data_IF_210720437103
#
_entry.id   IF_210720437103
#
_cell.length_a   1.000
_cell.length_b   1.000
_cell.length_c   1.000
_cell.angle_alpha   90.00
_cell.angle_beta   90.00
_cell.angle_gamma   90.00
#
_symmetry.space_group_name_H-M   'P 1'
#
loop_
_entity.id
_entity.type
_entity.pdbx_description
1 polymer ?
#
# COMPACT_ATOMS: atom_id res chain seq x y z
N UNK A 1 -49.31 14.03 -89.14
CA UNK A 1 -48.37 12.30 -88.69
C UNK A 1 -47.05 12.61 -89.30
N UNK A 2 -46.25 11.49 -88.46
CA UNK A 2 -44.99 11.45 -87.76
C UNK A 2 -44.06 11.72 -89.12
N UNK A 3 -42.99 12.44 -88.76
CA UNK A 3 -41.29 11.52 -88.33
C UNK A 3 -40.57 12.57 -88.05
N UNK A 4 -39.53 12.20 -86.75
CA UNK A 4 -38.76 11.50 -86.61
C UNK A 4 -37.03 12.21 -87.79
N UNK A 5 -36.23 11.88 -86.99
CA UNK A 5 -34.46 12.40 -86.64
C UNK A 5 -33.96 13.52 -86.47
N UNK A 6 -33.58 13.49 -85.09
CA UNK A 6 -32.59 14.37 -85.09
C UNK A 6 -32.25 14.27 -82.99
N UNK A 7 -32.57 13.15 -83.23
CA UNK A 7 -32.32 12.68 -81.68
C UNK A 7 -31.04 12.24 -81.24
N UNK A 8 -30.19 12.17 -82.05
CA UNK A 8 -29.00 10.86 -82.26
C UNK A 8 -27.45 11.94 -82.12
N UNK A 9 -27.42 12.78 -82.38
CA UNK A 9 -26.32 13.66 -82.39
C UNK A 9 -26.14 14.82 -81.18
N UNK A 10 -26.84 15.25 -80.54
CA UNK A 10 -26.39 15.62 -79.32
C UNK A 10 -26.02 15.45 -77.93
N UNK A 11 -26.68 13.65 -77.85
CA UNK A 11 -26.48 13.10 -76.38
C UNK A 11 -25.12 12.27 -76.85
N UNK A 12 -24.34 12.32 -77.90
CA UNK A 12 -22.79 11.92 -78.12
C UNK A 12 -22.19 12.86 -77.56
N UNK A 13 -22.22 13.78 -78.17
CA UNK A 13 -21.43 15.18 -77.42
C UNK A 13 -21.93 15.32 -76.09
N UNK A 14 -22.84 15.90 -75.20
CA UNK A 14 -22.68 15.59 -74.21
C UNK A 14 -21.99 14.68 -73.38
N UNK A 15 -22.09 13.57 -73.97
CA UNK A 15 -21.43 12.53 -72.53
C UNK A 15 -20.14 12.40 -73.02
N UNK A 16 -19.13 13.01 -74.41
CA UNK A 16 -17.93 12.96 -74.34
C UNK A 16 -17.34 14.30 -73.65
N UNK A 17 -18.58 15.58 -73.14
CA UNK A 17 -17.92 16.88 -72.75
C UNK A 17 -17.73 16.23 -71.32
N UNK A 18 -18.87 15.28 -70.71
CA UNK A 18 -18.52 15.08 -69.45
C UNK A 18 -17.89 13.73 -68.62
N UNK A 19 -17.72 13.22 -70.21
CA UNK A 19 -16.65 12.18 -69.65
C UNK A 19 -15.21 12.81 -69.84
N UNK A 20 -14.62 13.26 -70.15
CA UNK A 20 -13.81 14.65 -70.21
C UNK A 20 -13.40 15.14 -69.06
N UNK A 21 -14.13 15.95 -68.34
CA UNK A 21 -14.44 16.51 -67.36
C UNK A 21 -14.65 15.84 -66.08
N UNK A 22 -14.86 14.62 -66.05
CA UNK A 22 -14.87 13.21 -64.79
C UNK A 22 -13.69 12.80 -64.60
N UNK A 23 -12.50 12.69 -65.85
CA UNK A 23 -11.57 11.96 -66.07
C UNK A 23 -10.65 12.68 -65.84
N UNK A 24 -11.05 14.30 -65.80
CA UNK A 24 -9.71 15.41 -65.08
C UNK A 24 -9.59 15.15 -63.81
N UNK A 25 -10.33 15.31 -63.07
CA UNK A 25 -10.50 15.07 -61.72
C UNK A 25 -9.52 13.70 -60.76
N UNK A 26 -9.08 12.26 -62.14
CA UNK A 26 -8.81 11.23 -61.42
C UNK A 26 -7.39 11.31 -61.98
N UNK A 27 -6.21 12.53 -62.05
CA UNK A 27 -4.79 12.33 -62.00
C UNK A 27 -4.71 13.85 -60.67
N UNK A 28 -5.18 13.98 -59.63
CA UNK A 28 -4.15 14.09 -58.69
C UNK A 28 -3.74 13.10 -57.63
N UNK A 29 -2.99 12.69 -57.81
CA UNK A 29 -2.63 11.52 -56.76
C UNK A 29 -1.89 12.57 -56.11
N UNK A 30 -2.76 12.78 -54.91
CA UNK A 30 -1.94 13.70 -53.68
C UNK A 30 -1.48 12.63 -52.98
N UNK A 31 0.04 12.35 -53.61
CA UNK A 31 1.41 11.41 -53.13
C UNK A 31 1.50 12.58 -51.87
N UNK A 32 0.60 12.79 -50.87
CA UNK A 32 0.55 13.80 -50.02
C UNK A 32 1.14 13.53 -48.51
N UNK A 33 2.57 13.76 -48.56
CA UNK A 33 2.84 13.46 -46.98
C UNK A 33 2.22 14.19 -46.06
N UNK A 34 1.86 14.15 -45.41
CA UNK A 34 1.52 15.16 -44.15
C UNK A 34 2.12 15.53 -43.25
N UNK A 35 3.35 14.83 -43.72
CA UNK A 35 4.13 14.99 -42.43
C UNK A 35 5.55 14.13 -42.48
N UNK A 36 6.39 14.59 -41.22
CA UNK A 36 8.03 13.29 -41.23
C UNK A 36 8.00 13.03 -39.71
N UNK A 37 7.91 12.39 -39.49
CA UNK A 37 8.25 11.87 -37.89
C UNK A 37 9.85 10.73 -37.40
N UNK A 38 9.86 11.06 -36.51
CA UNK A 38 10.81 10.40 -36.13
C UNK A 38 10.64 8.81 -35.34
N UNK A 39 11.49 7.82 -35.94
CA UNK A 39 10.98 6.62 -35.02
C UNK A 39 11.46 6.72 -33.74
N UNK A 40 10.35 6.72 -32.37
CA UNK A 40 10.65 6.64 -31.01
C UNK A 40 10.71 5.61 -30.44
N UNK A 41 10.69 4.14 -31.29
CA UNK A 41 11.07 2.91 -30.50
C UNK A 41 11.36 2.06 -31.71
N UNK A 42 11.98 1.24 -31.45
CA UNK A 42 12.39 0.53 -32.64
C UNK A 42 11.18 -0.55 -33.19
N UNK A 43 11.24 -0.95 -34.47
CA UNK A 43 10.13 -1.88 -35.22
C UNK A 43 10.98 -2.76 -36.09
N UNK A 44 11.65 -3.58 -35.38
CA UNK A 44 12.21 -4.65 -35.68
C UNK A 44 11.57 -5.49 -37.06
N UNK A 45 10.28 -5.43 -36.86
CA UNK A 45 9.37 -6.01 -37.85
C UNK A 45 9.85 -5.52 -39.33
N UNK A 46 10.02 -4.32 -39.42
CA UNK A 46 10.47 -3.53 -41.04
C UNK A 46 11.82 -2.90 -40.69
N UNK A 47 12.57 -3.51 -39.43
CA UNK A 47 13.76 -3.30 -39.39
C UNK A 47 14.13 -1.89 -39.72
N UNK A 48 13.12 -0.76 -38.65
CA UNK A 48 13.44 0.19 -38.82
C UNK A 48 13.99 0.73 -37.47
N UNK A 49 15.23 1.37 -37.21
CA UNK A 49 15.58 1.75 -35.96
C UNK A 49 15.16 3.12 -35.52
N UNK A 50 15.24 3.44 -34.01
CA UNK A 50 15.08 4.75 -33.40
C UNK A 50 16.02 5.58 -34.29
N UNK A 51 15.35 6.97 -34.23
CA UNK A 51 16.00 8.14 -34.92
C UNK A 51 15.84 8.09 -36.20
N UNK A 52 15.18 7.05 -36.68
CA UNK A 52 14.97 7.19 -38.29
C UNK A 52 14.26 7.91 -38.47
N UNK A 53 14.01 8.91 -39.25
CA UNK A 53 13.14 9.90 -39.76
C UNK A 53 12.50 9.50 -41.26
N UNK A 54 10.67 9.45 -40.93
CA UNK A 54 10.28 8.68 -42.30
C UNK A 54 9.16 9.27 -42.28
N UNK A 55 8.84 9.50 -43.63
CA UNK A 55 7.29 10.13 -44.46
C UNK A 55 6.16 9.31 -43.87
N UNK A 56 5.01 10.14 -43.23
CA UNK A 56 4.18 10.28 -42.84
C UNK A 56 3.09 9.95 -43.59
N UNK A 57 1.79 9.05 -44.29
CA UNK A 57 0.80 9.12 -45.69
C UNK A 57 -0.69 9.54 -44.54
N UNK A 58 -0.44 8.96 -43.90
CA UNK A 58 -1.66 8.80 -42.56
C UNK A 58 -1.97 8.65 -41.04
N UNK A 59 -2.61 9.56 -40.34
CA UNK A 59 -3.22 9.33 -39.37
C UNK A 59 -4.39 9.01 -39.05
N UNK A 60 -4.37 7.69 -38.55
CA UNK A 60 -5.76 7.01 -38.03
C UNK A 60 -6.15 7.04 -36.43
N UNK A 61 -6.50 8.10 -36.20
CA UNK A 61 -7.17 8.13 -34.16
C UNK A 61 -8.21 7.05 -34.26
N UNK A 62 -8.74 6.36 -35.25
CA UNK A 62 -9.72 5.29 -34.69
C UNK A 62 -8.96 4.30 -34.63
N UNK A 63 -8.10 3.83 -35.14
CA UNK A 63 -6.76 2.26 -35.08
C UNK A 63 -5.66 3.00 -34.31
N UNK A 64 -5.41 4.10 -33.77
CA UNK A 64 -4.33 4.65 -33.27
C UNK A 64 -2.55 4.71 -33.90
N UNK A 65 -3.11 4.61 -35.03
CA UNK A 65 -1.67 4.42 -35.84
C UNK A 65 -1.20 5.29 -36.78
N UNK A 66 -0.18 5.48 -37.26
CA UNK A 66 0.35 6.30 -38.69
C UNK A 66 0.77 5.56 -39.51
N UNK A 67 0.57 5.33 -40.66
CA UNK A 67 0.76 4.74 -41.78
C UNK A 67 1.98 5.44 -42.92
N UNK A 68 3.05 4.60 -42.63
CA UNK A 68 4.00 5.14 -43.20
C UNK A 68 4.50 4.15 -44.47
N UNK A 69 5.22 4.31 -45.45
CA UNK A 69 5.95 3.13 -46.60
C UNK A 69 7.39 2.88 -46.14
N UNK A 70 7.35 1.56 -46.41
CA UNK A 70 8.25 1.19 -46.18
C UNK A 70 9.73 1.29 -47.33
N UNK A 71 10.61 2.01 -46.96
CA UNK A 71 11.56 1.78 -48.48
C UNK A 71 11.62 0.95 -48.93
N UNK A 72 12.35 -0.63 -48.94
CA UNK A 72 12.21 -1.53 -49.46
C UNK A 72 11.38 -2.13 -50.28
N UNK A 73 10.27 -2.09 -49.60
CA UNK A 73 8.88 -3.08 -50.32
C UNK A 73 7.85 -2.05 -50.81
N UNK A 74 8.24 -0.95 -50.68
CA UNK A 74 7.40 -0.50 -51.15
C UNK A 74 5.45 -0.59 -50.60
N UNK A 75 5.22 -1.28 -49.36
CA UNK A 75 4.80 -1.35 -49.10
C UNK A 75 3.99 0.06 -48.05
N UNK A 76 2.50 -0.04 -47.50
CA UNK A 76 2.07 1.07 -46.39
C UNK A 76 2.15 -0.03 -44.95
N UNK A 77 2.64 0.67 -44.30
CA UNK A 77 2.94 -0.69 -42.76
C UNK A 77 1.94 0.69 -41.62
N UNK A 78 1.61 0.24 -40.82
CA UNK A 78 0.64 0.72 -39.53
C UNK A 78 1.63 0.36 -38.53
N UNK A 79 1.91 1.50 -37.92
CA UNK A 79 3.04 1.82 -36.65
C UNK A 79 1.62 2.61 -35.93
N UNK A 80 2.04 2.12 -34.55
CA UNK A 80 1.41 2.50 -33.23
C UNK A 80 1.60 3.93 -32.71
N UNK A 81 0.85 5.04 -32.46
CA UNK A 81 1.09 6.49 -32.97
C UNK A 81 2.41 7.29 -31.73
N UNK A 82 2.24 6.00 -30.60
CA UNK A 82 3.87 6.39 -29.60
C UNK A 82 4.49 5.94 -30.28
N UNK A 83 5.15 4.92 -31.20
CA UNK A 83 6.54 4.74 -31.45
C UNK A 83 6.43 5.61 -33.14
N UNK A 84 6.29 6.50 -32.76
CA UNK A 84 6.32 7.67 -34.00
C UNK A 84 6.33 9.23 -33.19
N UNK A 85 6.64 10.39 -33.39
CA UNK A 85 6.85 11.70 -33.00
C UNK A 85 5.30 11.93 -33.75
N UNK A 86 4.85 12.92 -33.60
CA UNK A 86 3.87 13.63 -34.09
C UNK A 86 4.74 14.17 -35.70
N UNK A 87 3.45 13.79 -36.76
CA UNK A 87 4.17 14.51 -37.90
C UNK A 87 4.78 15.87 -37.71
N UNK A 88 5.76 16.32 -38.50
CA UNK A 88 6.27 17.59 -38.85
C UNK A 88 6.55 18.19 -39.87
N UNK A 89 7.44 19.41 -39.93
CA UNK A 89 8.42 19.54 -41.27
C UNK A 89 9.31 18.83 -41.09
N UNK A 90 9.86 18.06 -42.21
CA UNK A 90 11.01 17.38 -42.78
C UNK A 90 12.14 17.87 -42.07
N UNK A 91 12.67 19.10 -41.72
CA UNK A 91 13.95 19.82 -41.28
C UNK A 91 13.31 19.83 -39.86
N UNK A 92 12.21 19.75 -39.10
CA UNK A 92 12.01 19.58 -37.83
C UNK A 92 12.07 18.27 -37.21
N UNK A 93 11.86 17.31 -37.92
CA UNK A 93 11.91 15.85 -37.57
C UNK A 93 13.66 15.46 -37.98
N UNK A 94 14.35 16.26 -38.73
CA UNK A 94 15.69 15.77 -38.61
C UNK A 94 16.56 16.56 -37.18
N UNK A 95 16.11 18.14 -37.15
CA UNK A 95 16.21 18.72 -35.91
C UNK A 95 15.97 17.29 -34.76
N UNK A 96 14.98 16.93 -34.74
CA UNK A 96 14.57 16.19 -32.86
C UNK A 96 15.37 14.79 -33.54
N UNK A 97 15.28 14.13 -34.80
CA UNK A 97 16.37 12.81 -34.92
C UNK A 97 18.15 13.46 -34.12
N UNK A 98 18.03 14.45 -34.81
CA UNK A 98 19.58 14.92 -34.46
C UNK A 98 19.88 14.96 -32.60
N UNK A 99 18.25 15.77 -32.05
CA UNK A 99 18.60 16.27 -30.53
C UNK A 99 18.23 14.17 -29.61
N UNK A 100 18.03 13.60 -30.39
CA UNK A 100 18.00 11.80 -29.44
C UNK A 100 19.22 11.46 -30.43
N UNK A 101 20.31 11.71 -31.11
CA UNK A 101 21.20 10.85 -31.90
C UNK A 101 22.31 10.30 -30.72
N UNK A 102 22.73 11.44 -29.63
CA UNK A 102 23.57 11.15 -28.48
C UNK A 102 22.82 9.87 -27.40
N UNK A 103 21.94 9.58 -27.59
CA UNK A 103 20.46 8.77 -27.04
C UNK A 103 19.79 7.44 -27.79
N UNK A 104 20.71 7.72 -29.28
CA UNK A 104 20.04 6.77 -29.84
C UNK A 104 20.78 5.38 -29.62
N UNK A 105 19.16 4.40 -29.82
CA UNK A 105 19.42 2.85 -29.45
C UNK A 105 19.90 2.54 -27.71
N UNK A 106 19.73 3.79 -27.30
CA UNK A 106 19.61 3.81 -25.68
C UNK A 106 18.36 3.80 -25.00
N UNK A 107 18.70 2.59 -24.55
CA UNK A 107 17.49 1.96 -23.53
C UNK A 107 18.00 1.52 -21.93
N UNK A 108 16.75 1.35 -20.44
CA UNK A 108 17.24 1.77 -19.94
C UNK A 108 16.39 0.21 -19.34
N UNK A 109 16.23 -0.35 -18.63
CA UNK A 109 15.96 -1.73 -17.03
C UNK A 109 16.40 -1.10 -15.88
N UNK A 110 14.46 -1.00 -15.73
CA UNK A 110 14.50 -0.36 -14.43
C UNK A 110 14.70 -1.39 -13.40
N UNK A 111 16.12 -0.99 -12.19
CA UNK A 111 15.95 -1.83 -11.45
C UNK A 111 15.70 -1.72 -10.11
N UNK A 112 14.27 -0.68 -9.93
CA UNK A 112 13.62 -0.27 -8.71
C UNK A 112 12.21 -0.46 -9.04
N UNK A 113 11.34 -1.01 -8.18
CA UNK A 113 9.83 -1.35 -8.50
C UNK A 113 9.14 -0.03 -8.02
N UNK A 114 8.49 0.18 -9.37
CA UNK A 114 7.68 1.52 -8.41
C UNK A 114 8.26 2.65 -8.40
N UNK A 115 9.42 3.01 -9.29
CA UNK A 115 10.15 4.09 -10.20
C UNK A 115 9.46 5.40 -10.73
N UNK A 116 9.64 6.24 -9.97
CA UNK A 116 8.43 7.10 -10.82
C UNK A 116 9.20 8.00 -11.74
N UNK A 117 7.76 8.26 -12.84
CA UNK A 117 8.70 9.32 -14.29
C UNK A 117 7.75 10.32 -13.89
N UNK A 118 8.21 11.86 -13.94
CA UNK A 118 7.83 12.69 -13.65
C UNK A 118 7.10 13.46 -14.35
N UNK A 119 6.76 14.68 -14.68
CA UNK A 119 6.36 15.54 -16.09
C UNK A 119 7.35 16.61 -15.95
N UNK A 120 7.81 17.25 -15.55
CA UNK A 120 9.12 17.98 -15.22
C UNK A 120 10.61 16.97 -14.56
N UNK A 121 11.41 17.38 -14.68
CA UNK A 121 12.87 16.89 -14.10
C UNK A 121 12.92 17.62 -12.60
N UNK A 122 12.29 17.63 -11.91
CA UNK A 122 12.49 17.88 -10.02
C UNK A 122 11.08 16.91 -9.17
N UNK A 123 11.70 16.62 -8.13
CA UNK A 123 11.17 15.60 -7.23
C UNK A 123 9.97 16.34 -6.90
N UNK A 124 9.26 17.23 -7.07
CA UNK A 124 7.86 17.35 -6.98
C UNK A 124 7.26 17.79 -8.00
N UNK A 125 7.60 17.16 -9.30
CA UNK A 125 6.51 17.54 -10.07
C UNK A 125 5.57 16.10 -10.12
N UNK A 126 4.43 16.10 -10.75
CA UNK A 126 3.27 15.47 -10.79
C UNK A 126 3.94 14.04 -11.61
N UNK A 127 3.98 12.89 -11.08
CA UNK A 127 3.69 11.47 -11.78
C UNK A 127 3.06 10.90 -12.46
N UNK A 128 3.81 10.86 -13.99
CA UNK A 128 2.96 10.56 -14.82
C UNK A 128 2.99 9.04 -15.23
N UNK A 129 3.76 8.32 -14.47
CA UNK A 129 4.21 6.79 -14.74
C UNK A 129 4.81 6.49 -13.65
N UNK A 130 4.65 4.85 -13.32
CA UNK A 130 5.22 3.98 -12.26
C UNK A 130 6.06 2.98 -13.46
N UNK A 131 7.48 2.81 -12.94
CA UNK A 131 7.89 1.62 -13.43
C UNK A 131 7.73 0.34 -12.91
N UNK A 132 7.78 -0.24 -13.66
CA UNK A 132 7.83 -2.02 -12.65
C UNK A 132 9.59 -2.13 -12.57
N UNK A 133 9.67 -3.16 -11.69
CA UNK A 133 11.48 -3.73 -11.62
C UNK A 133 11.22 -4.60 -12.99
N UNK A 134 12.34 -4.35 -13.66
CA UNK A 134 12.84 -4.74 -15.18
C UNK A 134 11.95 -4.22 -16.02
N UNK A 135 11.36 -3.57 -15.84
CA UNK A 135 10.49 -2.83 -16.95
C UNK A 135 11.59 -1.88 -18.32
N UNK A 136 11.58 -2.43 -19.65
CA UNK A 136 12.45 -1.59 -20.91
C UNK A 136 11.50 -0.30 -20.80
N UNK A 137 12.66 0.79 -21.04
CA UNK A 137 11.98 1.61 -21.19
C UNK A 137 12.99 2.24 -21.80
N UNK A 138 12.97 3.38 -23.28
CA UNK A 138 13.98 4.23 -23.56
C UNK A 138 14.31 5.45 -23.53
N UNK A 139 15.98 5.58 -23.18
CA UNK A 139 15.76 7.03 -22.83
C UNK A 139 16.12 7.79 -24.05
N UNK A 140 15.48 9.07 -24.06
CA UNK A 140 15.81 9.86 -25.62
C UNK A 140 16.84 11.02 -25.01
N UNK A 141 17.00 11.62 -24.46
CA UNK A 141 18.06 12.68 -24.03
C UNK A 141 18.37 13.06 -22.64
N UNK A 142 19.43 13.33 -22.21
CA UNK A 142 19.90 14.26 -20.67
C UNK A 142 18.83 15.30 -20.74
N UNK A 143 18.47 15.59 -19.58
CA UNK A 143 18.15 17.04 -19.46
C UNK A 143 18.89 17.83 -17.91
N UNK A 144 18.53 18.94 -17.85
CA UNK A 144 18.78 19.96 -16.85
C UNK A 144 17.67 19.74 -15.73
N UNK A 145 17.79 19.99 -14.55
CA UNK A 145 16.74 19.56 -13.31
C UNK A 145 17.30 19.36 -12.05
N UNK A 146 16.93 19.68 -11.15
CA UNK A 146 16.84 19.94 -9.87
C UNK A 146 17.80 18.32 -9.27
N UNK A 147 18.87 18.63 -8.86
CA UNK A 147 19.55 16.84 -8.46
C UNK A 147 18.61 16.34 -6.93
N UNK A 148 18.27 15.87 -7.00
CA UNK A 148 17.65 14.99 -5.71
C UNK A 148 18.55 14.98 -4.98
N UNK A 149 17.97 14.79 -3.70
CA UNK A 149 18.41 14.62 -2.46
C UNK A 149 18.11 13.22 -2.02
N UNK A 150 18.86 12.56 -1.12
CA UNK A 150 18.29 11.51 -0.05
C UNK A 150 17.79 12.47 1.50
N UNK A 151 18.32 13.42 1.05
CA UNK A 151 18.08 13.98 2.62
C UNK A 151 19.62 14.61 3.51
N UNK A 152 20.98 13.25 2.98
CA UNK A 152 21.85 13.76 3.22
C UNK A 152 22.90 14.74 2.07
N UNK A 153 23.06 14.21 0.96
CA UNK A 153 23.77 13.60 -0.03
C UNK A 153 23.00 13.85 -1.48
N UNK A 154 23.68 14.93 -2.51
CA UNK A 154 23.10 14.81 -3.61
C UNK A 154 23.13 13.46 -4.02
N UNK A 155 22.32 12.91 -4.93
CA UNK A 155 21.81 11.99 -5.87
C UNK A 155 23.03 11.95 -6.59
N UNK A 156 23.67 10.55 -7.43
CA UNK A 156 24.73 10.80 -7.88
C UNK A 156 23.67 9.97 -9.43
N UNK A 157 23.73 10.76 -10.36
CA UNK A 157 22.82 10.75 -11.82
C UNK A 157 22.23 11.98 -12.89
N UNK A 158 21.74 11.67 -13.52
CA UNK A 158 20.93 12.69 -14.68
C UNK A 158 19.85 12.80 -14.74
N UNK A 159 18.73 13.57 -15.30
CA UNK A 159 17.55 13.44 -15.26
C UNK A 159 17.72 12.83 -17.08
N UNK A 160 16.51 11.91 -17.18
CA UNK A 160 16.96 11.41 -18.70
C UNK A 160 14.90 11.64 -18.97
N UNK A 161 15.06 12.08 -20.26
CA UNK A 161 13.52 12.23 -20.58
C UNK A 161 13.67 10.67 -21.58
N UNK A 162 12.47 10.18 -21.07
CA UNK A 162 12.34 8.84 -20.97
C UNK A 162 10.95 8.29 -21.75
N UNK A 163 10.74 7.22 -22.78
CA UNK A 163 9.86 6.54 -23.25
C UNK A 163 9.51 5.44 -22.77
N UNK A 164 8.24 4.91 -22.08
CA UNK A 164 7.80 3.81 -21.88
C UNK A 164 7.20 2.96 -22.93
N UNK A 165 7.23 1.67 -23.16
CA UNK A 165 6.63 0.67 -24.07
C UNK A 165 5.40 0.75 -24.42
N UNK A 166 4.64 1.49 -23.38
CA UNK A 166 3.33 2.25 -23.06
C UNK A 166 3.09 3.61 -23.76
N UNK A 167 3.86 4.40 -24.19
CA UNK A 167 3.81 5.33 -25.00
C UNK A 167 4.20 6.43 -23.90
N UNK A 168 4.02 6.44 -22.52
CA UNK A 168 3.72 7.57 -21.77
C UNK A 168 5.63 8.33 -21.60
N UNK A 169 5.38 9.47 -21.87
CA UNK A 169 6.55 10.23 -21.82
C UNK A 169 6.63 10.77 -20.41
N UNK A 170 8.00 10.77 -20.08
CA UNK A 170 8.48 12.08 -19.01
C UNK A 170 9.85 11.99 -18.56
N UNK A 171 10.31 11.94 -17.37
CA UNK A 171 11.54 12.17 -16.46
C UNK A 171 11.61 11.32 -15.51
N UNK A 172 12.76 11.02 -15.72
CA UNK A 172 12.94 9.78 -14.61
C UNK A 172 14.66 9.87 -14.14
N UNK A 173 15.14 10.08 -13.19
CA UNK A 173 16.05 9.81 -12.79
C UNK A 173 17.21 8.76 -12.61
N UNK A 174 18.06 8.93 -13.07
CA UNK A 174 18.64 7.83 -14.24
C UNK A 174 20.07 6.62 -12.99
N UNK A 175 19.56 7.30 -11.20
CA UNK A 175 20.01 6.48 -10.69
C UNK A 175 19.87 4.96 -10.32
N UNK A 176 18.60 4.72 -10.93
CA UNK A 176 17.68 3.61 -10.64
C UNK A 176 17.18 2.82 -12.08
N UNK A 177 18.09 3.48 -13.30
CA UNK A 177 18.46 3.11 -14.51
C UNK A 177 19.29 2.16 -14.67
N UNK A 178 19.03 0.97 -15.79
CA UNK A 178 20.47 0.49 -15.81
C UNK A 178 20.58 1.03 -17.81
N UNK A 179 21.17 1.58 -18.35
CA UNK A 179 21.22 1.56 -20.09
C UNK A 179 21.79 1.13 -20.49
N UNK A 180 21.39 -0.29 -21.31
CA UNK A 180 21.91 -0.58 -22.40
C UNK A 180 21.78 -0.43 -23.88
N UNK A 181 22.63 -0.88 -25.00
CA UNK A 181 22.45 -0.71 -26.26
C UNK A 181 21.22 -1.60 -26.61
N UNK A 182 20.12 -1.21 -27.19
CA UNK A 182 19.13 -2.18 -28.11
C UNK A 182 20.07 -2.01 -29.33
N UNK A 183 19.73 -3.71 -29.97
CA UNK A 183 20.16 -4.05 -31.64
C UNK A 183 18.98 -3.41 -32.22
N UNK A 184 19.00 -3.32 -33.96
CA UNK A 184 17.88 -3.09 -34.73
C UNK A 184 17.08 -4.15 -34.16
N UNK A 185 17.10 -5.59 -35.02
CA UNK A 185 16.40 -6.35 -34.39
C UNK A 185 16.07 -6.44 -33.25
N UNK A 186 15.72 -5.60 -32.14
CA UNK A 186 15.20 -5.63 -30.69
C UNK A 186 15.91 -6.43 -29.95
N UNK A 187 17.07 -7.11 -30.10
CA UNK A 187 17.58 -8.01 -28.79
C UNK A 187 18.77 -7.05 -28.34
N UNK A 188 18.89 -7.47 -27.16
CA UNK A 188 19.90 -6.31 -26.12
C UNK A 188 21.00 -7.62 -25.91
N UNK A 189 22.39 -7.24 -25.79
CA UNK A 189 23.54 -8.54 -25.26
C UNK A 189 23.62 -8.30 -23.99
N UNK A 190 25.07 -8.70 -23.40
CA UNK A 190 25.15 -8.67 -22.04
C UNK A 190 25.29 -7.79 -20.77
N UNK A 191 25.36 -6.35 -21.39
CA UNK A 191 24.80 -5.27 -21.00
C UNK A 191 23.87 -5.12 -20.52
N UNK A 192 22.83 -5.87 -20.85
CA UNK A 192 21.79 -5.86 -19.97
C UNK A 192 21.39 -6.69 -18.96
N UNK A 193 22.45 -8.16 -18.53
CA UNK A 193 22.85 -8.72 -17.87
C UNK A 193 24.03 -8.35 -16.77
N UNK A 194 24.97 -7.37 -17.39
CA UNK A 194 26.31 -7.16 -16.35
C UNK A 194 25.99 -5.87 -16.25
N UNK A 195 24.81 -5.21 -15.53
CA UNK A 195 25.00 -4.13 -14.52
C UNK A 195 25.77 -4.96 -13.61
N UNK A 196 27.02 -4.39 -12.60
CA UNK A 196 27.43 -4.59 -11.32
C UNK A 196 25.87 -4.82 -10.54
N UNK A 197 25.29 -5.89 -10.16
CA UNK A 197 23.87 -6.19 -9.65
C UNK A 197 24.67 -5.17 -8.11
N UNK A 198 24.15 -4.12 -8.31
CA UNK A 198 24.21 -3.56 -6.85
C UNK A 198 23.36 -4.56 -6.16
N UNK A 199 24.50 -5.55 -5.25
CA UNK A 199 24.18 -6.92 -4.19
C UNK A 199 22.30 -6.70 -3.94
N UNK A 200 21.80 -7.05 -4.41
CA UNK A 200 20.47 -7.51 -4.76
C UNK A 200 20.14 -7.78 -2.54
N UNK A 201 20.17 -6.62 -2.51
CA UNK A 201 19.81 -6.76 -0.82
C UNK A 201 19.11 -7.44 -0.39
N UNK A 202 19.31 -8.58 -0.09
CA UNK A 202 18.25 -9.91 0.31
C UNK A 202 17.74 -9.61 1.56
N UNK A 203 18.45 -9.40 2.24
CA UNK A 203 17.65 -8.69 3.42
C UNK A 203 16.70 -7.85 3.49
N UNK A 204 16.99 -6.62 2.79
CA UNK A 204 15.50 -5.80 2.03
C UNK A 204 14.71 -6.23 1.30
N UNK A 205 14.66 -7.26 0.35
CA UNK A 205 13.56 -8.25 -0.12
C UNK A 205 13.05 -9.25 0.56
N UNK A 206 13.61 -9.64 1.56
CA UNK A 206 12.92 -10.48 2.48
C UNK A 206 12.18 -9.54 3.39
N UNK A 207 12.58 -8.41 3.79
CA UNK A 207 11.85 -7.78 4.85
C UNK A 207 10.56 -7.48 4.38
N UNK A 208 10.68 -6.75 2.57
CA UNK A 208 9.40 -6.24 2.27
C UNK A 208 8.41 -6.80 1.83
N UNK A 209 8.52 -8.21 1.88
CA UNK A 209 7.61 -9.31 1.60
C UNK A 209 6.96 -9.88 2.63
N UNK A 210 7.42 -9.49 4.03
CA UNK A 210 7.01 -10.19 5.05
C UNK A 210 5.57 -9.46 5.80
N UNK A 211 5.24 -9.82 6.49
CA UNK A 211 3.92 -9.25 7.51
C UNK A 211 4.29 -9.12 8.89
N UNK A 212 4.72 -7.52 9.40
CA UNK A 212 5.21 -7.84 10.87
C UNK A 212 4.15 -7.71 11.48
N UNK A 213 4.26 -8.23 12.71
CA UNK A 213 3.05 -8.02 13.77
C UNK A 213 4.24 -7.74 14.88
N UNK A 214 3.36 -6.57 15.87
CA UNK A 214 3.90 -6.04 17.28
C UNK A 214 4.79 -7.16 17.65
N UNK A 215 5.76 -7.19 18.19
CA UNK A 215 6.70 -8.20 18.89
C UNK A 215 5.72 -9.22 20.22
N UNK A 216 4.85 -8.35 21.00
CA UNK A 216 4.14 -8.46 21.78
C UNK A 216 3.07 -9.60 21.44
N UNK A 217 2.93 -9.82 20.43
CA UNK A 217 1.77 -10.96 20.00
C UNK A 217 2.41 -12.13 20.50
N UNK A 218 3.26 -12.47 20.19
CA UNK A 218 4.23 -13.88 20.29
C UNK A 218 4.29 -14.13 21.31
N UNK A 219 4.56 -13.54 22.63
CA UNK A 219 4.44 -13.34 24.22
C UNK A 219 2.95 -13.59 24.47
N UNK A 220 2.12 -13.06 24.08
CA UNK A 220 0.26 -12.69 24.01
C UNK A 220 0.03 -15.08 23.86
N UNK A 221 0.16 -15.32 22.81
CA UNK A 221 -0.09 -16.33 22.12
C UNK A 221 0.72 -17.59 23.03
N UNK A 222 2.15 -17.63 23.59
CA UNK A 222 2.80 -18.49 24.22
C UNK A 222 2.28 -18.81 25.32
N UNK A 223 2.22 -17.63 26.02
CA UNK A 223 1.17 -17.47 27.41
C UNK A 223 -0.55 -17.86 27.13
N UNK A 224 -0.62 -18.17 26.01
CA UNK A 224 -2.07 -18.14 26.04
C UNK A 224 -2.85 -16.38 26.67
N UNK A 225 -2.58 -15.31 26.78
CA UNK A 225 -3.39 -14.18 27.56
C UNK A 225 -3.63 -13.59 26.51
N UNK A 226 -4.52 -13.49 25.75
CA UNK A 226 -5.05 -12.37 24.33
C UNK A 226 -5.74 -10.81 25.14
N UNK A 227 -5.03 -10.24 25.42
CA UNK A 227 -5.58 -8.71 25.31
C UNK A 227 -6.01 -8.02 24.68
N UNK A 228 -7.30 -8.41 24.03
CA UNK A 228 -7.86 -7.93 23.16
C UNK A 228 -7.79 -6.25 22.81
N UNK A 229 -7.72 -5.49 23.92
CA UNK A 229 -7.12 -3.87 23.93
C UNK A 229 -5.54 -3.89 23.01
N UNK A 230 -5.12 -4.72 22.86
CA UNK A 230 -3.68 -4.68 22.26
C UNK A 230 -3.75 -5.75 20.79
N UNK A 231 -4.18 -6.95 20.61
CA UNK A 231 -4.19 -7.56 19.54
C UNK A 231 -5.39 -7.65 18.89
N UNK A 232 -5.38 -7.04 17.63
CA UNK A 232 -5.89 -6.43 16.53
C UNK A 232 -5.29 -6.95 15.77
N UNK A 233 -5.92 -8.11 14.57
CA UNK A 233 -5.63 -8.22 12.79
C UNK A 233 -5.07 -7.33 12.06
N UNK A 234 -5.71 -5.92 12.53
CA UNK A 234 -5.20 -5.04 11.95
C UNK A 234 -4.16 -3.92 12.24
N UNK A 235 -3.36 -3.85 13.39
CA UNK A 235 -1.89 -3.79 13.91
C UNK A 235 -1.04 -4.66 13.51
N UNK A 236 0.34 -3.89 13.14
CA UNK A 236 1.34 -4.04 12.83
C UNK A 236 2.16 -3.14 11.84
N UNK A 237 2.88 -3.56 11.30
CA UNK A 237 3.80 -2.95 10.07
C UNK A 237 3.28 -3.34 8.82
N UNK A 238 3.08 -2.58 7.97
CA UNK A 238 2.95 -2.94 6.24
C UNK A 238 4.01 -1.97 5.97
N UNK A 239 4.57 -2.85 5.15
CA UNK A 239 5.55 -1.68 4.30
C UNK A 239 5.19 -1.49 3.15
N UNK A 240 3.88 -1.89 2.83
CA UNK A 240 3.65 -1.26 1.95
C UNK A 240 4.12 -1.51 0.17
N UNK A 241 4.75 -2.62 0.38
CA UNK A 241 5.89 -3.06 -0.91
C UNK A 241 4.69 -3.23 -2.30
N UNK A 242 3.80 -3.70 -2.24
CA UNK A 242 2.54 -3.74 -3.22
C UNK A 242 1.79 -2.24 -3.44
N UNK A 243 1.50 -1.38 -2.28
CA UNK A 243 0.74 -0.55 -2.40
C UNK A 243 1.51 0.78 -2.71
N UNK A 244 2.88 1.41 -2.46
CA UNK A 244 3.34 2.12 -2.52
C UNK A 244 3.24 2.81 -1.26
N UNK A 245 2.59 2.14 -0.43
CA UNK A 245 1.73 3.26 1.14
C UNK A 245 2.44 2.48 2.27
N UNK A 246 3.52 3.12 2.51
CA UNK A 246 3.54 2.20 4.44
C UNK A 246 2.54 2.52 5.33
N UNK A 247 2.47 1.16 6.72
CA UNK A 247 1.21 2.24 7.67
C UNK A 247 1.85 0.97 8.35
N UNK A 248 1.91 1.74 9.73
CA UNK A 248 1.93 1.73 11.16
C UNK A 248 0.97 1.73 11.75
N UNK A 249 0.49 0.62 12.29
CA UNK A 249 -0.81 0.21 13.07
C UNK A 249 -0.52 -0.27 14.68
N UNK A 250 -0.99 0.62 15.96
CA UNK A 250 -0.98 -0.30 16.89
C UNK A 250 -2.08 0.57 17.62
N UNK A 251 -2.51 -0.05 18.96
CA UNK A 251 -3.89 0.57 19.74
C UNK A 251 -3.75 2.08 20.00
N UNK A 252 -2.61 2.69 19.99
CA UNK A 252 -2.01 4.45 20.14
C UNK A 252 -1.45 5.05 19.21
N UNK A 253 -1.39 4.11 17.64
CA UNK A 253 -0.59 4.51 16.76
C UNK A 253 -1.35 4.62 15.16
N UNK A 254 -1.73 5.43 14.46
CA UNK A 254 -1.86 5.03 13.04
C UNK A 254 -1.48 5.89 12.32
N UNK A 255 -0.72 5.69 11.30
CA UNK A 255 0.33 6.55 10.61
C UNK A 255 0.26 5.44 9.46
N UNK A 256 0.53 6.49 8.60
CA UNK A 256 0.61 6.38 7.07
C UNK A 256 0.81 6.96 6.09
N UNK A 257 1.71 6.44 4.99
CA UNK A 257 2.81 7.95 4.10
C UNK A 257 2.99 6.91 2.71
N UNK A 258 2.62 7.81 2.35
CA UNK A 258 3.21 7.22 0.57
C UNK A 258 4.42 7.35 0.46
N UNK A 259 5.90 6.51 -0.13
CA UNK A 259 6.75 6.65 -0.16
C UNK A 259 7.35 6.50 -1.75
N UNK A 260 8.66 7.18 -2.15
CA UNK A 260 9.22 6.72 -3.51
C UNK A 260 10.08 6.01 -3.52
N UNK A 261 10.55 5.37 -2.56
CA UNK A 261 11.65 4.00 -2.64
C UNK A 261 12.01 3.93 -0.82
N UNK A 262 13.15 3.10 -0.64
CA UNK A 262 13.85 2.70 -0.06
C UNK A 262 15.67 2.94 0.13
N UNK A 263 15.99 3.41 1.16
CA UNK A 263 17.16 3.78 1.33
C UNK A 263 17.80 2.98 2.42
N UNK A 264 18.84 2.08 2.28
CA UNK A 264 20.21 1.42 3.11
C UNK A 264 20.86 2.38 3.50
N UNK A 265 20.89 3.14 4.82
CA UNK A 265 21.75 4.04 5.32
C UNK A 265 22.79 3.58 6.16
N UNK A 266 22.59 2.45 6.62
CA UNK A 266 23.87 1.68 7.20
C UNK A 266 23.56 0.60 7.22
N UNK A 267 24.33 -0.84 7.80
CA UNK A 267 24.11 -2.24 7.59
C UNK A 267 22.81 -2.48 8.18
N UNK A 268 22.22 -2.77 7.77
CA UNK A 268 20.40 -3.45 8.29
C UNK A 268 19.55 -2.47 8.52
N UNK A 269 19.95 -1.07 8.05
CA UNK A 269 18.96 -0.08 8.80
C UNK A 269 18.08 0.50 7.09
N UNK A 270 17.05 0.67 7.00
CA UNK A 270 16.34 1.26 5.75
C UNK A 270 15.48 2.17 6.24
N UNK A 271 15.59 3.27 4.90
CA UNK A 271 14.61 4.84 5.31
C UNK A 271 13.66 4.76 4.24
N UNK A 272 12.56 4.88 4.84
CA UNK A 272 11.48 5.10 4.05
C UNK A 272 11.46 6.69 3.14
N UNK A 273 11.78 6.96 1.99
CA UNK A 273 12.09 7.97 1.70
C UNK A 273 10.80 8.69 1.36
N UNK A 274 10.88 10.27 2.06
CA UNK A 274 9.41 11.67 2.04
C UNK A 274 8.67 10.93 3.02
N UNK A 275 9.13 9.92 4.08
CA UNK A 275 8.09 8.98 5.25
C UNK A 275 9.42 9.62 6.72
N UNK A 276 8.78 10.11 7.59
CA UNK A 276 9.26 10.07 9.03
C UNK A 276 9.57 8.24 9.85
N UNK A 277 9.84 7.29 8.91
CA UNK A 277 10.05 6.25 9.38
C UNK A 277 11.55 5.50 8.56
N UNK A 278 11.91 5.13 9.55
CA UNK A 278 12.88 3.98 9.31
C UNK A 278 12.98 2.77 9.89
N UNK A 279 13.53 1.90 9.80
CA UNK A 279 13.63 0.48 10.30
C UNK A 279 14.80 -0.45 10.37
N UNK A 280 15.23 -1.01 11.33
CA UNK A 280 16.60 -1.54 11.52
C UNK A 280 16.06 -2.77 11.39
N UNK A 281 16.07 -3.96 10.53
CA UNK A 281 16.52 -5.17 10.44
C UNK A 281 17.45 -5.50 10.97
N UNK A 282 17.12 -6.85 12.60
CA UNK A 282 17.81 -7.22 13.67
C UNK A 282 18.13 -8.52 13.28
N UNK A 283 17.05 -9.22 12.28
CA UNK A 283 17.18 -10.89 11.85
C UNK A 283 16.47 -10.95 10.63
N UNK A 284 16.13 -12.19 10.36
CA UNK A 284 14.98 -12.43 9.44
C UNK A 284 13.51 -12.57 9.90
N UNK A 285 13.30 -12.33 11.32
CA UNK A 285 12.48 -12.84 11.87
C UNK A 285 11.93 -11.52 13.11
N UNK A 286 12.95 -10.60 13.21
CA UNK A 286 12.30 -9.49 13.65
C UNK A 286 13.03 -7.82 13.62
N UNK A 287 12.37 -7.16 13.90
CA UNK A 287 12.33 -5.71 13.43
C UNK A 287 12.58 -4.52 14.35
N UNK A 288 13.49 -3.52 14.24
CA UNK A 288 12.57 -2.08 14.89
C UNK A 288 12.10 -0.83 14.03
N UNK A 289 10.68 -0.69 14.24
CA UNK A 289 10.37 0.50 13.45
C UNK A 289 10.63 1.57 14.10
N UNK A 290 11.41 3.03 13.43
CA UNK A 290 11.02 3.88 13.87
C UNK A 290 10.29 4.89 13.24
N UNK A 291 9.55 5.14 13.96
CA UNK A 291 8.44 6.65 13.64
C UNK A 291 8.78 7.87 14.32
N UNK A 292 8.85 9.04 13.86
CA UNK A 292 8.67 10.40 14.43
C UNK A 292 7.30 11.15 14.38
N UNK A 293 6.74 11.47 15.47
CA UNK A 293 5.69 11.79 15.63
C UNK A 293 5.66 13.46 15.17
N UNK A 294 4.11 14.20 14.52
CA UNK A 294 4.65 15.42 14.22
C UNK A 294 5.00 16.71 15.29
N UNK A 295 5.44 16.29 16.42
CA UNK A 295 6.11 16.61 17.47
C UNK A 295 7.31 16.89 17.48
N UNK A 296 8.25 16.00 16.37
CA UNK A 296 9.57 15.72 16.51
C UNK A 296 9.92 14.62 17.64
N UNK A 297 9.01 13.90 18.53
CA UNK A 297 9.54 13.21 18.58
C UNK A 297 9.85 11.44 18.37
N UNK A 298 10.83 10.92 18.57
CA UNK A 298 10.64 9.65 17.55
C UNK A 298 10.24 8.60 18.95
N UNK A 299 9.62 7.45 18.49
CA UNK A 299 9.57 6.49 19.28
C UNK A 299 10.11 5.21 18.41
N UNK A 300 10.23 4.01 19.20
CA UNK A 300 10.67 2.69 18.42
C UNK A 300 9.89 1.56 18.81
N UNK A 301 9.47 0.97 17.36
CA UNK A 301 8.48 -0.29 18.52
C UNK A 301 9.19 -1.68 17.48
N UNK A 302 8.82 -2.46 18.88
CA UNK A 302 9.53 -3.47 17.98
C UNK A 302 8.64 -4.74 17.61
N UNK A 303 8.99 -4.95 16.35
CA UNK A 303 7.69 -6.31 15.26
C UNK A 303 8.86 -7.56 14.81
N UNK A 304 7.62 -8.43 15.06
CA UNK A 304 8.30 -10.25 14.37
C UNK A 304 7.24 -10.49 13.20
N UNK A 305 8.35 -11.13 12.58
CA UNK A 305 6.96 -12.61 12.18
C UNK A 305 6.57 -13.16 12.71
N UNK A 306 5.25 -13.68 12.73
CA UNK A 306 4.94 -14.86 13.45
C UNK A 306 4.44 -16.33 12.88
N UNK A 307 4.85 -17.32 13.12
CA UNK A 307 4.86 -18.73 12.48
C UNK A 307 3.62 -18.60 10.84
N UNK A 308 3.66 -19.05 10.16
CA UNK A 308 2.78 -19.07 8.96
C UNK A 308 1.50 -19.61 8.97
N UNK A 309 1.12 -19.89 10.14
CA UNK A 309 -0.22 -20.63 10.56
C UNK A 309 -1.25 -19.78 11.77
N UNK A 310 -0.09 -18.80 12.41
CA UNK A 310 -0.67 -17.80 13.15
C UNK A 310 -1.70 -17.09 12.53
N UNK A 311 -2.90 -17.44 12.39
CA UNK A 311 -4.17 -16.31 12.09
C UNK A 311 -4.74 -15.40 13.18
N UNK A 312 -4.48 -14.35 13.31
CA UNK A 312 -4.74 -13.29 14.29
C UNK A 312 -6.32 -13.34 14.32
N UNK A 313 -6.95 -13.51 13.25
CA UNK A 313 -8.52 -13.39 13.25
C UNK A 313 -9.01 -14.31 13.98
N UNK A 314 -8.50 -15.67 13.88
CA UNK A 314 -8.79 -16.41 14.56
C UNK A 314 -8.70 -16.46 16.03
N UNK A 315 -7.69 -16.26 16.36
CA UNK A 315 -6.85 -15.63 18.04
C UNK A 315 -7.40 -15.04 18.54
N UNK A 316 -8.11 -13.90 17.72
CA UNK A 316 -9.33 -12.79 18.53
C UNK A 316 -10.51 -13.71 18.66
N UNK A 317 -10.98 -14.13 17.78
CA UNK A 317 -12.38 -14.76 18.07
C UNK A 317 -12.55 -15.88 18.85
N UNK A 318 -11.39 -16.42 19.07
CA UNK A 318 -11.21 -17.29 19.75
C UNK A 318 -11.18 -17.50 21.79
N UNK A 319 -10.52 -16.04 21.57
CA UNK A 319 -10.64 -15.62 22.83
C UNK A 319 -11.92 -14.68 23.22
N UNK A 320 -12.36 -14.01 22.49
CA UNK A 320 -14.02 -13.32 22.20
C UNK A 320 -15.05 -14.69 22.78
N UNK A 321 -15.18 -15.80 21.98
CA UNK A 321 -15.41 -17.09 22.47
C UNK A 321 -15.25 -17.70 23.97
N UNK A 322 -14.05 -17.57 24.09
CA UNK A 322 -14.00 -18.20 25.71
C UNK A 322 -14.01 -16.73 26.50
N UNK A 323 -13.97 -15.47 26.32
CA UNK A 323 -14.64 -14.57 27.26
C UNK A 323 -16.48 -15.04 27.42
N UNK A 324 -16.55 -15.00 26.37
CA UNK A 324 -18.29 -15.02 26.21
C UNK A 324 -18.89 -16.55 27.24
N UNK A 325 -18.07 -17.69 26.70
CA UNK A 325 -18.08 -19.03 27.55
C UNK A 325 -18.19 -18.83 28.49
N UNK A 326 -17.34 -18.10 29.81
CA UNK A 326 -17.08 -18.02 31.14
C UNK A 326 -18.05 -17.16 32.05
N UNK A 327 -18.55 -15.83 30.42
CA UNK A 327 -19.21 -15.38 31.26
C UNK A 327 -20.96 -15.66 31.34
N UNK A 328 -21.42 -16.80 30.19
CA UNK A 328 -22.08 -17.44 30.27
C UNK A 328 -22.41 -18.61 31.36
N UNK A 329 -21.22 -18.99 31.63
CA UNK A 329 -21.02 -19.79 32.91
C UNK A 329 -21.58 -19.15 34.31
N UNK A 330 -21.29 -17.65 34.48
CA UNK A 330 -21.65 -17.18 35.56
C UNK A 330 -22.94 -16.46 35.36
N UNK A 331 -23.66 -16.12 34.73
CA UNK A 331 -24.88 -16.09 34.31
C UNK A 331 -26.01 -16.93 34.40
N UNK A 332 -25.55 -18.71 33.79
CA UNK A 332 -26.07 -19.33 33.82
C UNK A 332 -26.75 -20.37 35.87
N UNK A 333 -25.40 -20.21 36.03
CA UNK A 333 -25.39 -20.11 37.66
C UNK A 333 -26.04 -19.40 38.74
N UNK A 334 -26.16 -18.51 38.23
CA UNK A 334 -27.60 -17.22 38.64
C UNK A 334 -27.54 -15.98 38.15
N UNK A 335 -28.48 -15.92 37.83
CA UNK A 335 -28.55 -14.41 36.70
C UNK A 335 -29.42 -13.20 38.21
N UNK A 336 -29.53 -13.87 38.85
CA UNK A 336 -29.43 -12.88 39.86
C UNK A 336 -28.85 -13.28 41.37
N UNK A 337 -27.96 -12.51 42.03
CA UNK A 337 -27.33 -12.81 43.45
C UNK A 337 -27.79 -11.90 44.29
N UNK A 338 -28.25 -12.35 45.69
CA UNK A 338 -28.71 -11.88 46.71
C UNK A 338 -27.62 -11.93 47.67
N UNK A 339 -27.13 -10.80 48.70
CA UNK A 339 -26.50 -10.64 49.71
C UNK A 339 -27.39 -9.81 50.88
N UNK A 340 -27.68 -10.15 52.17
CA UNK A 340 -28.35 -9.51 52.97
C UNK A 340 -27.36 -7.91 53.51
N UNK A 341 -25.86 -8.07 53.11
CA UNK A 341 -24.82 -7.19 53.52
C UNK A 341 -24.54 -6.27 51.91
N UNK A 342 -24.44 -6.80 50.99
CA UNK A 342 -23.81 -5.91 49.80
C UNK A 342 -25.14 -5.82 48.62
N UNK A 343 -26.36 -6.59 49.38
CA UNK A 343 -27.58 -6.38 48.42
C UNK A 343 -28.29 -7.41 47.22
N UNK A 344 -28.41 -6.76 45.94
CA UNK A 344 -28.94 -7.96 44.85
C UNK A 344 -27.94 -7.80 43.48
N UNK A 345 -27.18 -8.58 43.12
CA UNK A 345 -26.24 -8.29 42.06
C UNK A 345 -26.98 -9.03 40.19
N UNK A 346 -27.87 -8.25 39.84
CA UNK A 346 -28.22 -9.13 38.38
C UNK A 346 -27.66 -8.97 37.41
N UNK A 347 -27.59 -10.00 36.87
CA UNK A 347 -26.43 -10.16 35.07
C UNK A 347 -27.77 -9.91 34.22
N UNK A 348 -27.29 -9.60 33.29
CA UNK A 348 -27.90 -10.17 32.10
C UNK A 348 -26.75 -10.46 30.71
N UNK A 349 -27.74 -11.32 30.21
CA UNK A 349 -26.82 -12.26 28.85
C UNK A 349 -25.85 -11.18 27.98
N UNK A 350 -26.35 -9.87 28.18
CA UNK A 350 -25.64 -9.24 26.90
C UNK A 350 -24.60 -8.42 27.57
N UNK A 351 -23.74 -8.77 29.03
CA UNK A 351 -23.30 -8.15 29.92
C UNK A 351 -23.31 -7.03 30.33
N UNK A 352 -24.27 -6.33 30.15
CA UNK A 352 -24.76 -5.57 31.13
C UNK A 352 -25.48 -5.85 32.52
N UNK A 353 -25.40 -5.38 33.65
CA UNK A 353 -25.63 -5.52 35.27
C UNK A 353 -26.47 -4.40 35.68
N UNK A 354 -27.30 -4.79 36.98
CA UNK A 354 -27.65 -4.10 37.59
C UNK A 354 -27.56 -4.01 39.19
N UNK A 355 -27.26 -3.30 40.12
CA UNK A 355 -26.84 -3.75 41.31
C UNK A 355 -27.93 -2.58 42.30
N UNK A 356 -28.26 -3.53 43.31
CA UNK A 356 -29.40 -2.44 44.31
C UNK A 356 -28.96 -2.83 45.73
N UNK A 357 -29.25 -1.92 46.63
CA UNK A 357 -29.01 -2.10 47.82
C UNK A 357 -27.51 -2.12 48.55
N UNK A 358 -26.41 -2.15 47.87
CA UNK A 358 -24.85 -2.34 47.84
C UNK A 358 -24.61 -0.62 48.57
N UNK A 359 -24.96 -0.40 49.36
CA UNK A 359 -24.89 0.95 50.63
C UNK A 359 -23.54 0.36 51.51
N UNK A 360 -23.39 -0.81 51.72
CA UNK A 360 -21.93 -0.90 52.16
C UNK A 360 -20.80 -0.77 51.48
N UNK A 361 -20.91 -0.30 50.43
CA UNK A 361 -19.81 -0.84 49.36
C UNK A 361 -19.48 0.95 48.65
N UNK A 362 -20.23 1.90 49.47
CA UNK A 362 -20.22 3.05 49.05
C UNK A 362 -19.86 3.93 50.69
N UNK A 363 -18.86 5.11 49.95
CA UNK A 363 -18.35 4.92 48.77
C UNK A 363 -16.86 4.38 48.33
N UNK A 364 -16.38 3.42 49.08
CA UNK A 364 -14.78 2.69 49.02
C UNK A 364 -14.49 1.70 48.12
N UNK A 365 -15.76 0.87 47.70
CA UNK A 365 -16.02 0.33 47.16
C UNK A 365 -16.24 0.93 45.08
N UNK A 366 -17.51 1.55 45.54
CA UNK A 366 -18.51 1.94 44.15
C UNK A 366 -18.63 3.48 44.90
N UNK A 367 -18.57 4.18 43.75
CA UNK A 367 -18.77 5.91 44.17
C UNK A 367 -19.94 6.22 44.61
N UNK A 368 -20.27 7.60 45.49
CA UNK A 368 -21.30 7.51 45.91
C UNK A 368 -22.49 8.20 44.19
N UNK A 369 -21.37 8.71 43.19
CA UNK A 369 -22.40 8.87 41.76
C UNK A 369 -22.76 7.70 40.85
N UNK A 370 -22.24 6.27 41.63
CA UNK A 370 -22.75 5.21 40.73
C UNK A 370 -24.14 5.21 40.49
N UNK A 371 -24.77 5.24 39.53
CA UNK A 371 -25.22 4.20 39.40
C UNK A 371 -25.86 2.71 39.17
N UNK A 372 -26.27 2.04 40.14
CA UNK A 372 -26.66 1.09 40.29
C UNK A 372 -26.95 -0.23 39.25
N UNK A 373 -26.21 0.05 37.92
CA UNK A 373 -25.95 -0.52 36.87
C UNK A 373 -25.08 0.15 35.88
N UNK A 374 -24.95 -0.96 35.39
CA UNK A 374 -23.59 -0.85 34.13
C UNK A 374 -23.33 -1.99 33.11
N UNK A 375 -22.00 -1.99 32.72
CA UNK A 375 -21.56 -3.67 31.62
C UNK A 375 -20.51 -4.21 32.34
N UNK A 376 -19.94 -5.32 32.63
CA UNK A 376 -19.36 -6.07 33.24
C UNK A 376 -18.69 -7.23 32.30
N UNK A 377 -17.27 -7.21 32.27
CA UNK A 377 -16.68 -7.80 30.99
C UNK A 377 -15.31 -8.40 32.26
N UNK A 378 -15.56 -9.35 31.38
CA UNK A 378 -13.70 -10.35 31.84
C UNK A 378 -12.73 -10.01 31.06
N UNK A 379 -12.21 -8.77 31.31
CA UNK A 379 -11.11 -8.23 30.84
C UNK A 379 -9.61 -8.29 31.03
N UNK A 380 -9.44 -8.63 32.04
CA UNK A 380 -7.80 -9.54 32.72
C UNK A 380 -8.09 -10.57 32.81
N UNK A 381 -6.83 -11.52 32.97
CA UNK A 381 -6.31 -12.50 33.53
C UNK A 381 -6.06 -12.75 34.78
N UNK A 382 -6.46 -13.94 35.21
CA UNK A 382 -6.02 -14.19 37.00
C UNK A 382 -4.56 -14.69 36.93
N UNK A 383 -3.75 -14.02 37.71
CA UNK A 383 -2.39 -14.62 38.01
C UNK A 383 -2.02 -16.18 38.61
N UNK A 384 -0.84 -16.48 38.34
CA UNK A 384 -1.17 -18.32 38.87
C UNK A 384 -1.50 -18.10 40.27
N UNK A 385 -0.75 -17.50 41.41
CA UNK A 385 -0.73 -17.52 42.40
C UNK A 385 -1.92 -16.96 43.46
N UNK A 386 -3.01 -16.98 42.05
CA UNK A 386 -4.35 -16.74 42.45
C UNK A 386 -5.50 -17.62 42.38
N UNK A 387 -4.93 -18.71 40.82
CA UNK A 387 -6.00 -19.41 40.29
C UNK A 387 -6.31 -21.00 41.58
N UNK A 388 -5.58 -20.55 42.63
CA UNK A 388 -6.40 -21.61 43.78
C UNK A 388 -7.26 -21.06 44.32
N UNK A 389 -7.71 -20.05 44.44
CA UNK A 389 -8.56 -19.49 45.18
C UNK A 389 -10.02 -19.11 44.49
N UNK A 390 -9.84 -18.97 43.73
CA UNK A 390 -10.17 -17.59 42.23
C UNK A 390 -10.22 -18.11 40.98
N UNK A 391 -11.55 -18.50 40.53
CA UNK A 391 -11.99 -18.68 38.87
C UNK A 391 -11.69 -17.46 37.75
N UNK A 392 -11.64 -16.09 38.18
CA UNK A 392 -10.88 -15.14 37.54
C UNK A 392 -11.23 -13.86 37.89
N UNK A 393 -11.70 -12.92 37.15
CA UNK A 393 -11.87 -11.17 37.48
C UNK A 393 -12.60 -10.83 36.71
N UNK A 394 -13.61 -10.13 37.78
CA UNK A 394 -14.59 -9.15 36.75
C UNK A 394 -14.49 -7.96 36.79
N UNK A 395 -14.59 -7.11 35.70
CA UNK A 395 -14.34 -5.44 35.37
C UNK A 395 -15.70 -4.81 35.05
N UNK A 396 -16.17 -4.04 36.68
CA UNK A 396 -17.55 -3.42 36.11
C UNK A 396 -17.45 -2.30 35.93
N UNK A 397 -18.21 -1.40 34.94
CA UNK A 397 -17.99 -0.17 34.57
C UNK A 397 -19.68 0.49 34.87
N UNK A 398 -19.47 1.12 36.10
CA UNK A 398 -20.33 1.54 36.33
C UNK A 398 -20.72 2.78 35.58
N UNK A 399 -22.18 3.24 35.17
CA UNK A 399 -22.73 4.37 34.79
C UNK A 399 -22.30 5.26 35.79
N UNK A 400 -22.15 6.48 35.17
CA UNK A 400 -21.39 7.79 36.31
C UNK A 400 -20.09 7.86 37.01
N UNK A 401 -19.46 6.48 36.87
CA UNK A 401 -18.22 6.41 37.40
C UNK A 401 -17.00 5.89 36.35
N UNK A 402 -15.93 7.00 36.10
CA UNK A 402 -14.60 7.32 35.58
C UNK A 402 -13.70 5.78 35.84
N UNK A 403 -13.53 5.57 37.32
CA UNK A 403 -12.85 4.26 37.35
C UNK A 403 -13.72 3.18 37.35
N UNK A 404 -12.90 1.82 36.92
CA UNK A 404 -13.75 0.22 36.87
C UNK A 404 -13.47 0.20 38.09
N UNK A 405 -14.34 -0.63 38.85
CA UNK A 405 -14.35 -1.64 39.86
C UNK A 405 -13.95 -2.99 39.41
N UNK A 406 -12.88 -3.90 40.05
CA UNK A 406 -12.43 -4.81 39.86
C UNK A 406 -12.70 -5.60 40.75
N UNK A 407 -13.17 -6.97 40.81
CA UNK A 407 -13.92 -8.11 41.28
C UNK A 407 -12.92 -9.59 40.78
N UNK A 408 -12.30 -10.14 41.77
CA UNK A 408 -11.96 -11.19 41.83
C UNK A 408 -13.22 -12.02 42.17
N UNK A 409 -13.47 -13.15 41.28
CA UNK A 409 -14.73 -14.13 41.79
C UNK A 409 -14.53 -15.69 41.51
N UNK A 410 -15.22 -16.36 42.73
CA UNK A 410 -15.12 -17.54 42.35
C UNK A 410 -16.89 -18.09 42.98
N UNK A 411 -17.45 -19.00 42.04
CA UNK A 411 -18.38 -19.64 41.90
C UNK A 411 -18.37 -20.77 43.32
N UNK A 412 -19.64 -20.94 43.52
CA UNK A 412 -19.45 -21.59 44.71
C UNK A 412 -21.11 -22.61 44.48
N UNK A 413 -21.43 -23.69 45.09
CA UNK A 413 -22.71 -24.51 44.61
C UNK A 413 -23.84 -23.91 45.34
N UNK A 414 -23.57 -23.10 45.92
CA UNK A 414 -24.71 -21.95 46.61
C UNK A 414 -24.30 -20.68 46.03
N UNK A 415 -23.91 -20.41 45.17
CA UNK A 415 -23.82 -18.86 44.73
C UNK A 415 -22.77 -18.13 44.34
N UNK A 416 -22.38 -17.16 44.46
CA UNK A 416 -21.22 -16.48 44.11
C UNK A 416 -20.24 -15.15 45.04
N UNK A 417 -18.81 -15.84 45.23
CA UNK A 417 -18.29 -15.14 46.41
C UNK A 417 -17.40 -13.88 45.39
N UNK A 418 -17.28 -12.81 46.22
CA UNK A 418 -16.34 -11.78 45.57
C UNK A 418 -15.39 -10.83 46.22
N UNK A 419 -14.32 -10.99 45.65
CA UNK A 419 -13.58 -9.78 46.69
C UNK A 419 -12.42 -8.69 45.82
N UNK A 420 -12.62 -7.54 46.53
CA UNK A 420 -11.87 -6.21 46.11
C UNK A 420 -10.84 -6.62 45.45
N UNK A 421 -10.43 -6.85 44.05
CA UNK A 421 -9.24 -7.01 43.72
C UNK A 421 -8.68 -5.14 43.27
N UNK A 422 -7.21 -5.30 43.36
CA UNK A 422 -6.64 -4.10 42.97
C UNK A 422 -5.81 -4.27 41.69
N UNK A 423 -6.20 -3.70 40.61
CA UNK A 423 -5.80 -3.82 39.19
C UNK A 423 -4.98 -2.58 38.84
N UNK A 424 -3.53 -2.53 38.75
CA UNK A 424 -2.44 -1.69 38.37
C UNK A 424 -1.96 -1.76 36.95
N UNK A 425 -2.50 -0.64 36.42
CA UNK A 425 -1.40 -0.39 35.05
C UNK A 425 -0.53 -0.04 34.75
N UNK A 426 0.84 -0.72 34.98
CA UNK A 426 1.67 -0.11 34.46
C UNK A 426 2.49 0.23 32.97
N UNK A 427 2.80 1.50 32.67
CA UNK A 427 3.12 1.63 31.27
C UNK A 427 4.30 1.45 30.94
N UNK A 428 4.39 0.49 30.10
CA UNK A 428 5.50 0.12 29.28
C UNK A 428 5.66 0.98 27.78
N UNK A 429 7.12 1.80 28.47
CA UNK A 429 7.43 2.84 27.36
C UNK A 429 7.52 2.04 26.09
N UNK A 430 8.38 1.00 26.28
CA UNK A 430 9.04 0.21 25.08
C UNK A 430 7.72 -0.27 24.08
N UNK A 431 6.70 -0.90 24.28
CA UNK A 431 5.84 -1.01 24.00
C UNK A 431 4.71 -0.51 23.36
N UNK A 432 4.10 0.57 24.34
CA UNK A 432 3.53 1.39 24.39
C UNK A 432 1.93 0.77 24.81
N UNK A 433 2.03 -0.39 25.82
CA UNK A 433 1.34 -0.99 26.15
C UNK A 433 0.96 -0.71 27.76
N UNK A 434 0.12 -1.20 28.91
CA UNK A 434 0.02 -0.96 30.18
C UNK A 434 0.07 -2.68 30.41
N UNK A 435 1.79 -3.12 30.96
CA UNK A 435 1.46 -4.27 31.83
C UNK A 435 0.33 -4.56 33.17
N UNK A 436 -0.19 -5.24 32.96
CA UNK A 436 -0.99 -5.43 34.17
C UNK A 436 -1.00 -6.51 35.34
N UNK A 437 -1.09 -5.73 36.32
CA UNK A 437 -0.71 -6.52 37.84
C UNK A 437 -1.90 -6.54 38.72
N UNK A 438 -2.83 -7.56 39.05
CA UNK A 438 -3.64 -8.01 39.94
C UNK A 438 -2.91 -8.33 41.14
N UNK A 439 -3.41 -8.35 42.27
CA UNK A 439 -3.13 -8.66 43.68
C UNK A 439 -4.79 -8.61 44.52
N UNK A 440 -4.71 -9.29 45.27
CA UNK A 440 -5.51 -9.22 46.43
C UNK A 440 -5.07 -8.77 47.59
N UNK A 441 -5.38 -7.54 48.46
CA UNK A 441 -5.16 -6.97 49.54
C UNK A 441 -5.18 -7.84 50.73
N UNK A 442 -4.39 -7.13 51.54
CA UNK A 442 -4.60 -8.22 52.65
C UNK A 442 -6.10 -8.37 52.90
N UNK A 443 -6.04 -7.05 53.40
CA UNK A 443 -7.60 -6.30 54.38
C UNK A 443 -8.91 -6.47 53.04
N UNK A 444 -8.11 -7.15 52.04
CA UNK A 444 -9.56 -6.95 51.03
C UNK A 444 -10.78 -7.43 51.38
N UNK A 445 -12.15 -6.38 50.84
CA UNK A 445 -13.05 -7.21 51.01
C UNK A 445 -13.89 -8.36 50.27
N UNK A 446 -14.32 -9.27 51.17
CA UNK A 446 -15.03 -10.35 50.53
C UNK A 446 -16.57 -10.36 50.57
N UNK A 447 -16.81 -10.41 49.34
CA UNK A 447 -18.68 -10.32 49.85
C UNK A 447 -18.93 -11.90 49.05
N UNK A 448 -19.98 -12.24 49.92
CA UNK A 448 -20.39 -13.51 49.26
C UNK A 448 -21.78 -12.95 48.93
N UNK A 449 -22.80 -13.87 48.12
CA UNK A 449 -24.11 -13.62 47.69
C UNK A 449 -24.72 -15.56 47.13
N UNK A 450 -25.99 -15.45 47.50
CA UNK A 450 -26.85 -16.55 47.34
C UNK A 450 -27.29 -16.42 46.16
N UNK A 451 -27.79 -17.43 45.38
CA UNK A 451 -28.02 -17.62 43.78
C UNK A 451 -29.81 -17.61 44.04
#
# INVERSE_FOLDING_TARGET
MKNSSNTHSFLRRAVLLFTGIAISFLVTACNGIIGYSVVLWNIPEYKLADGTVVPVYVKSNISQVYVIQDEASGKNIEVPLWKLSEPMSKKKAEAMAERHSAYGRKYAKCVLDGLPVRAEPTNGAKQVYRLRKDEILRALYEGKGEIPTNGKELLSGTWLRVLTSGGTEGWCFSQNLRLFTMNADGSYGEGAAEAQVQQEDAQLESFLKKKWYPDYYQQMIDKKQIDLAYMSPLYGFDTGSETGTIALKLFNVEASYPYTGVTKTSGGVYKFNETPIQVTVRGDSSIIVQHTDSKGKRHSYSFVTLDGAADISKIVSEEQDRRARLYNSLYTAGPSFASSNYGTLTLAQDGSFAWSDYNLLVPSVISADAAGRGTVELQYFLPANLKSDWDGILTFTFRGMEKQVNLLYRKTDSGLRLAVATVTLLPDAATGRNTVSISLPVNSLVMFFQN
#
